data_IF_211172072198
#
_entry.id   IF_211172072198
#
_cell.length_a   1.000
_cell.length_b   1.000
_cell.length_c   1.000
_cell.angle_alpha   90.00
_cell.angle_beta   90.00
_cell.angle_gamma   90.00
#
_symmetry.space_group_name_H-M   'P 1'
#
loop_
_entity.id
_entity.type
_entity.pdbx_description
1 polymer ?
#
# COMPACT_ATOMS: atom_id res chain seq x y z
N UNK A 1 -10.87 -8.84 -20.90
CA UNK A 1 -11.21 -9.38 -20.01
C UNK A 1 -10.04 -10.72 -20.04
N UNK A 2 -10.48 -11.49 -20.91
CA UNK A 2 -9.83 -12.77 -20.83
C UNK A 2 -7.96 -12.64 -20.48
N UNK A 3 -7.62 -11.55 -21.38
CA UNK A 3 -6.41 -11.84 -21.45
C UNK A 3 -5.58 -11.52 -19.89
N UNK A 4 -6.56 -10.68 -18.43
CA UNK A 4 -5.99 -10.47 -17.19
C UNK A 4 -6.03 -11.96 -15.89
N UNK A 5 -7.43 -13.13 -16.76
CA UNK A 5 -6.74 -14.28 -16.52
C UNK A 5 -6.05 -15.31 -16.09
N UNK A 6 -5.09 -15.05 -17.46
CA UNK A 6 -4.15 -16.20 -17.98
C UNK A 6 -3.25 -16.05 -16.64
N UNK A 7 -2.89 -14.90 -15.85
CA UNK A 7 -1.69 -15.59 -14.73
C UNK A 7 -2.36 -16.11 -13.64
N UNK A 8 -3.80 -15.53 -13.49
CA UNK A 8 -4.28 -16.24 -12.05
C UNK A 8 -4.24 -18.04 -12.46
N UNK A 9 -4.72 -18.14 -13.91
CA UNK A 9 -5.12 -19.64 -14.35
C UNK A 9 -3.63 -20.14 -14.23
N UNK A 10 -2.70 -19.67 -15.08
CA UNK A 10 -1.53 -20.03 -14.86
C UNK A 10 -0.70 -20.26 -13.15
N UNK A 11 -1.25 -19.80 -12.20
CA UNK A 11 -0.87 -19.99 -10.97
C UNK A 11 -1.54 -21.01 -10.04
N UNK A 12 -3.10 -21.08 -10.00
CA UNK A 12 -3.67 -22.18 -9.96
C UNK A 12 -3.66 -23.55 -10.67
N UNK A 13 -2.80 -23.64 -12.13
CA UNK A 13 -2.51 -24.87 -12.48
C UNK A 13 -1.13 -25.05 -12.13
N UNK A 14 -0.46 -23.86 -11.89
CA UNK A 14 1.29 -24.50 -11.18
C UNK A 14 0.73 -25.13 -9.55
N UNK A 15 0.10 -24.22 -8.85
CA UNK A 15 0.00 -25.01 -7.42
C UNK A 15 -0.71 -26.06 -7.30
N UNK A 16 -1.79 -26.32 -8.05
CA UNK A 16 -2.47 -27.88 -8.64
C UNK A 16 -1.32 -28.71 -8.87
N UNK A 17 -0.82 -28.69 -8.98
CA UNK A 17 0.60 -29.69 -9.60
C UNK A 17 1.78 -30.38 -8.76
N UNK A 18 1.36 -29.09 -7.42
CA UNK A 18 2.21 -29.58 -6.31
C UNK A 18 1.43 -31.25 -5.43
N UNK A 19 2.30 -31.79 -4.68
CA UNK A 19 1.82 -32.51 -3.95
C UNK A 19 0.54 -31.60 -2.59
N UNK A 20 -0.13 -31.71 -1.66
CA UNK A 20 -0.69 -31.86 -0.98
C UNK A 20 0.25 -31.21 0.80
N UNK A 21 1.13 -32.12 0.91
CA UNK A 21 2.09 -31.75 1.90
C UNK A 21 2.78 -30.77 1.26
N UNK A 22 3.25 -30.72 0.31
CA UNK A 22 4.38 -29.47 -0.28
C UNK A 22 3.50 -28.47 0.01
N UNK A 23 2.12 -27.97 -0.39
CA UNK A 23 1.41 -27.06 -0.30
C UNK A 23 1.08 -26.62 1.30
N UNK A 24 0.79 -27.59 1.99
CA UNK A 24 0.63 -27.59 3.81
C UNK A 24 1.92 -26.91 4.46
N UNK A 25 3.21 -27.99 3.95
CA UNK A 25 4.54 -27.16 4.29
C UNK A 25 5.17 -26.11 3.80
N UNK A 26 3.97 -25.56 3.09
CA UNK A 26 4.32 -23.76 2.36
C UNK A 26 3.33 -22.83 2.93
N UNK A 27 2.23 -23.04 3.14
CA UNK A 27 1.10 -22.69 3.92
C UNK A 27 1.52 -22.26 5.44
N UNK A 28 2.17 -23.25 6.03
CA UNK A 28 1.96 -22.83 7.59
C UNK A 28 3.75 -22.90 8.09
N UNK A 29 4.62 -22.61 7.07
CA UNK A 29 5.89 -21.98 7.29
C UNK A 29 6.16 -20.81 8.20
N UNK A 30 6.05 -20.46 9.22
CA UNK A 30 6.67 -19.66 10.15
C UNK A 30 6.58 -18.10 9.38
N UNK A 31 7.63 -18.26 8.02
CA UNK A 31 7.56 -16.43 7.68
C UNK A 31 6.48 -16.49 6.92
N UNK A 32 5.34 -17.34 6.49
CA UNK A 32 4.16 -17.17 6.30
C UNK A 32 2.89 -16.43 7.20
N UNK A 33 3.07 -16.56 7.73
CA UNK A 33 2.69 -15.96 9.05
C UNK A 33 3.25 -14.75 9.64
N UNK A 34 4.84 -14.69 9.35
CA UNK A 34 5.11 -13.26 9.85
C UNK A 34 4.49 -12.23 8.92
N UNK A 35 4.49 -12.74 7.68
CA UNK A 35 4.27 -11.75 6.26
C UNK A 35 3.02 -11.32 6.22
N UNK A 36 1.77 -12.65 6.92
CA UNK A 36 0.45 -12.11 7.04
C UNK A 36 0.57 -11.09 8.15
N UNK A 37 1.23 -11.21 9.47
CA UNK A 37 1.16 -10.57 10.63
C UNK A 37 1.43 -9.34 10.78
N UNK A 38 2.61 -8.89 9.76
CA UNK A 38 3.06 -7.50 9.16
C UNK A 38 2.91 -7.15 8.34
N UNK A 39 1.26 -7.57 7.39
CA UNK A 39 0.79 -7.13 6.30
C UNK A 39 -0.24 -6.62 6.71
N UNK A 40 -1.12 -7.36 8.18
CA UNK A 40 -2.58 -7.04 8.35
C UNK A 40 -2.21 -5.96 9.47
N UNK A 41 -0.95 -5.85 9.61
CA UNK A 41 -0.56 -4.52 10.92
C UNK A 41 -0.78 -3.10 9.90
N UNK A 42 0.06 -3.32 8.55
CA UNK A 42 0.69 -2.07 7.71
C UNK A 42 -1.03 -1.89 7.34
N UNK A 43 -1.66 -2.78 6.52
CA UNK A 43 -3.01 -2.86 6.14
C UNK A 43 -3.84 -1.82 6.74
N UNK A 44 -3.85 -2.22 8.19
CA UNK A 44 -4.72 -1.42 9.52
C UNK A 44 -4.08 0.09 9.65
N UNK A 45 -3.38 0.06 9.91
CA UNK A 45 -2.44 1.46 9.80
C UNK A 45 -2.83 2.03 8.78
N UNK A 46 -2.38 1.78 7.95
CA UNK A 46 -2.33 2.93 6.61
C UNK A 46 -4.18 2.83 6.13
N UNK A 47 -5.08 2.15 6.67
CA UNK A 47 -6.55 2.05 6.50
C UNK A 47 -7.03 3.44 7.21
N UNK A 48 -6.53 3.22 8.51
CA UNK A 48 -7.13 4.08 9.51
C UNK A 48 -6.36 5.40 9.80
N UNK A 49 -4.88 5.54 8.84
CA UNK A 49 -4.54 7.22 8.27
C UNK A 49 -4.95 7.45 7.48
N UNK A 50 -5.38 6.47 6.21
CA UNK A 50 -5.66 7.62 5.05
C UNK A 50 -7.44 7.78 4.92
N UNK A 51 -7.82 7.02 5.86
CA UNK A 51 -9.68 7.34 6.12
C UNK A 51 -9.18 8.33 6.88
N UNK A 52 -8.69 8.88 8.24
CA UNK A 52 -8.61 9.73 8.46
C UNK A 52 -8.19 11.07 8.27
N UNK A 53 -7.67 11.01 7.82
CA UNK A 53 -6.91 12.05 6.75
C UNK A 53 -7.29 12.50 6.03
N UNK A 54 -7.56 11.55 4.62
CA UNK A 54 -8.10 11.60 3.54
C UNK A 54 -9.64 12.48 3.95
N UNK A 55 -10.83 11.92 4.65
CA UNK A 55 -11.87 12.36 5.51
C UNK A 55 -11.91 13.98 6.03
N UNK A 56 -10.79 13.79 6.90
CA UNK A 56 -10.36 15.45 7.01
C UNK A 56 -10.09 16.11 5.73
N UNK A 57 -9.60 15.93 5.14
CA UNK A 57 -9.02 16.61 4.23
C UNK A 57 -10.46 17.27 3.10
N UNK A 58 -11.23 16.09 2.92
CA UNK A 58 -12.20 16.30 2.08
C UNK A 58 -13.24 17.25 2.94
N UNK A 59 -13.37 16.78 4.22
CA UNK A 59 -13.96 17.66 4.85
C UNK A 59 -13.96 19.43 4.90
N UNK A 60 -12.75 19.45 4.98
CA UNK A 60 -11.66 20.94 5.44
C UNK A 60 -12.22 21.47 3.53
N UNK A 61 -12.35 20.48 2.36
CA UNK A 61 -12.26 21.39 1.49
C UNK A 61 -13.43 21.57 0.86
N UNK A 62 -14.64 20.78 1.88
CA UNK A 62 -16.06 20.78 1.45
C UNK A 62 -16.67 21.99 2.42
N UNK A 63 -16.48 21.60 3.55
CA UNK A 63 -17.18 22.38 4.93
C UNK A 63 -16.87 23.59 4.95
N UNK A 64 -15.48 23.99 4.44
CA UNK A 64 -14.67 24.79 5.55
C UNK A 64 -14.17 25.57 4.20
N UNK A 65 -14.38 27.12 4.89
CA UNK A 65 -13.52 28.29 3.65
C UNK A 65 -12.24 28.45 3.90
N UNK A 66 -11.51 27.43 3.10
CA UNK A 66 -9.85 27.42 3.16
C UNK A 66 -9.67 27.73 2.17
N UNK A 67 -8.55 29.02 2.77
CA UNK A 67 -7.28 29.55 1.56
C UNK A 67 -6.60 28.71 1.04
N UNK A 68 -6.22 28.65 0.18
CA UNK A 68 -5.14 27.93 -0.74
C UNK A 68 -5.71 26.45 -0.90
N UNK A 69 -7.16 26.07 -1.23
CA UNK A 69 -7.92 24.58 -1.53
C UNK A 69 -6.83 24.01 -2.78
N UNK A 70 -6.62 24.41 -3.72
CA UNK A 70 -5.70 24.30 -5.02
C UNK A 70 -4.20 23.34 -4.01
N UNK A 71 -3.39 24.56 -3.49
CA UNK A 71 -2.00 23.85 -3.08
C UNK A 71 -2.50 22.36 -1.99
N UNK A 72 -3.31 22.19 -1.08
CA UNK A 72 -3.69 21.37 -0.60
C UNK A 72 -4.37 19.96 -1.20
N UNK A 73 -5.25 20.28 -2.31
CA UNK A 73 -5.55 18.81 -3.43
C UNK A 73 -3.87 19.15 -4.16
N UNK A 74 -3.51 19.72 -4.51
CA UNK A 74 -1.91 19.46 -5.33
C UNK A 74 -1.15 18.38 -4.58
N UNK A 75 -0.55 18.96 -3.29
CA UNK A 75 0.23 17.92 -2.60
C UNK A 75 -1.03 16.79 -2.13
N UNK A 76 -1.79 16.46 -2.02
CA UNK A 76 -2.67 15.46 -1.62
C UNK A 76 -2.55 14.34 -2.90
N UNK A 77 -3.01 15.01 -4.37
CA UNK A 77 -2.50 13.35 -5.20
C UNK A 77 -1.21 13.63 -5.94
N UNK A 78 -0.33 14.63 -5.09
CA UNK A 78 0.98 14.36 -6.02
C UNK A 78 1.55 13.26 -6.29
N UNK A 79 1.71 12.15 -5.09
CA UNK A 79 2.10 10.85 -5.31
C UNK A 79 1.85 10.16 -6.60
N UNK A 80 0.44 10.30 -7.12
CA UNK A 80 0.09 9.70 -8.13
C UNK A 80 0.59 9.73 -9.43
N UNK A 81 1.71 10.44 -9.60
CA UNK A 81 2.26 10.98 -10.56
C UNK A 81 3.97 10.14 -10.62
N UNK A 82 4.05 10.08 -9.36
CA UNK A 82 5.42 8.86 -9.44
C UNK A 82 5.24 7.55 -8.92
N UNK A 83 6.25 7.13 -9.68
CA UNK A 83 6.20 5.94 -9.57
C UNK A 83 6.92 4.77 -8.70
N UNK A 84 5.79 3.87 -7.63
CA UNK A 84 6.38 3.90 -6.27
C UNK A 84 7.60 3.40 -5.95
N UNK A 85 8.33 2.77 -7.01
CA UNK A 85 10.19 2.54 -6.26
C UNK A 85 10.33 3.93 -6.48
N UNK A 86 10.46 4.92 -7.68
CA UNK A 86 10.90 6.06 -7.40
C UNK A 86 10.71 6.83 -6.36
N UNK A 87 9.27 6.92 -5.89
CA UNK A 87 9.06 7.70 -4.49
C UNK A 87 9.64 6.89 -3.31
N UNK A 88 9.92 5.83 -3.06
CA UNK A 88 10.38 4.65 -1.98
C UNK A 88 11.94 5.47 -2.20
N UNK A 89 12.89 5.04 -3.00
CA UNK A 89 13.87 5.46 -3.47
C UNK A 89 14.44 6.89 -2.86
N UNK A 90 13.53 7.79 -3.62
CA UNK A 90 13.69 9.15 -3.29
C UNK A 90 14.01 9.23 -2.01
N UNK A 91 13.20 8.93 -0.95
CA UNK A 91 13.14 8.99 0.53
C UNK A 91 14.02 8.31 0.90
N UNK A 92 14.61 7.14 0.87
CA UNK A 92 15.78 6.71 1.63
C UNK A 92 17.00 7.54 0.91
N UNK A 93 17.21 7.87 -0.72
CA UNK A 93 18.37 8.77 -0.84
C UNK A 93 18.35 10.08 0.01
N UNK A 94 17.32 10.35 0.66
CA UNK A 94 17.41 11.71 1.36
C UNK A 94 17.40 11.25 2.78
N UNK A 95 17.04 10.14 3.47
CA UNK A 95 17.40 9.64 4.37
C UNK A 95 17.66 8.25 4.84
N UNK A 96 18.75 7.81 4.78
CA UNK A 96 20.14 6.72 4.17
C UNK A 96 19.13 5.74 5.84
N UNK A 97 19.02 6.11 7.05
CA UNK A 97 18.52 4.95 7.87
C UNK A 97 16.72 4.83 7.24
N UNK A 98 15.86 5.21 6.75
CA UNK A 98 14.89 5.47 5.94
C UNK A 98 14.40 3.61 6.13
N UNK A 99 13.95 2.92 6.95
CA UNK A 99 13.80 2.00 6.57
C UNK A 99 13.18 1.05 7.63
N UNK A 100 12.32 -0.28 7.59
CA UNK A 100 11.54 -0.68 8.42
C UNK A 100 9.84 -0.49 8.34
N UNK A 101 9.26 -1.15 9.59
CA UNK A 101 7.88 -1.14 9.49
C UNK A 101 6.98 0.39 9.01
N UNK A 102 7.71 1.74 10.06
CA UNK A 102 7.36 2.61 10.17
C UNK A 102 7.79 3.70 8.98
N UNK A 103 8.51 3.16 7.94
CA UNK A 103 9.05 4.01 7.04
C UNK A 103 8.28 3.42 5.55
N UNK A 104 7.49 1.78 5.56
CA UNK A 104 6.18 1.54 5.08
C UNK A 104 5.21 2.05 5.29
N UNK A 105 4.82 2.00 6.12
CA UNK A 105 3.41 3.19 6.52
C UNK A 105 3.44 4.23 5.76
N UNK A 106 4.44 5.10 6.47
CA UNK A 106 4.22 6.45 5.72
C UNK A 106 4.51 6.57 4.39
N UNK A 107 5.09 5.67 3.51
CA UNK A 107 5.27 5.71 2.03
C UNK A 107 3.88 5.42 1.37
N UNK A 108 3.54 4.26 2.53
CA UNK A 108 2.04 3.82 1.66
C UNK A 108 0.81 4.69 2.11
N UNK A 109 0.82 5.02 3.59
CA UNK A 109 0.06 5.90 3.94
C UNK A 109 0.20 7.56 2.74
N UNK A 110 0.84 7.99 2.03
CA UNK A 110 1.19 9.03 1.46
C UNK A 110 0.90 8.76 -0.10
N UNK A 111 1.32 7.85 -0.41
CA UNK A 111 0.59 7.08 -1.65
C UNK A 111 -0.29 6.17 -1.99
N UNK A 112 -1.32 5.95 -0.88
CA UNK A 112 -2.89 5.43 -0.85
C UNK A 112 -3.64 6.69 -0.70
N UNK A 113 -3.02 8.00 0.08
CA UNK A 113 -3.69 9.02 0.63
C UNK A 113 -5.17 9.36 -0.55
N UNK A 114 -4.50 9.71 -1.58
CA UNK A 114 -5.07 10.36 -2.90
C UNK A 114 -6.10 9.66 -3.06
N UNK A 115 -6.06 8.16 -2.94
CA UNK A 115 -7.39 7.44 -3.18
C UNK A 115 -8.81 7.15 -2.29
N UNK A 116 -8.44 8.14 -0.93
CA UNK A 116 -9.31 8.27 -0.16
C UNK A 116 -9.96 9.84 -0.24
#
# INVERSE_FOLDING_TARGET
MALVLIPIFYLVTRASQKSLDQIQDLLFRQKTFDVIATTSLLVLMVVLLTAFFGVLIAAGLHFVDMPYRAALLIFAVLPLAIPSYVFTYTWIALIPSFSGFMAAVFILFLTTLPYV
#
